data_IF_304172302272
#
_entry.id   IF_304172302272
#
_cell.length_a   1.000
_cell.length_b   1.000
_cell.length_c   1.000
_cell.angle_alpha   90.00
_cell.angle_beta   90.00
_cell.angle_gamma   90.00
#
_symmetry.space_group_name_H-M   'P 1'
#
loop_
_entity.id
_entity.type
_entity.pdbx_description
1 polymer ?
#
# COMPACT_ATOMS: atom_id res chain seq x y z
N UNK A 1 20.59 34.26 -16.51
CA UNK A 1 20.21 33.07 -16.47
C UNK A 1 18.66 32.42 -16.20
N UNK A 2 18.10 32.53 -17.30
CA UNK A 2 16.72 32.66 -16.68
C UNK A 2 16.68 30.80 -16.77
N UNK A 3 15.95 30.31 -15.55
CA UNK A 3 15.68 29.08 -15.47
C UNK A 3 15.18 28.64 -16.22
N UNK A 4 15.60 27.36 -16.86
CA UNK A 4 14.67 26.36 -17.68
C UNK A 4 13.64 26.11 -17.28
N UNK A 5 11.97 26.26 -16.98
CA UNK A 5 11.40 25.78 -16.61
C UNK A 5 11.08 24.43 -17.10
N UNK A 6 11.27 23.61 -15.91
CA UNK A 6 11.35 21.84 -16.96
C UNK A 6 9.64 21.72 -16.87
N UNK A 7 9.27 21.68 -18.14
CA UNK A 7 7.56 21.07 -17.99
C UNK A 7 7.02 20.35 -16.73
N UNK A 8 6.46 21.17 -16.13
CA UNK A 8 5.44 20.72 -14.94
C UNK A 8 4.68 19.27 -15.28
N UNK A 9 5.20 18.10 -14.61
CA UNK A 9 4.94 16.95 -14.83
C UNK A 9 3.28 16.76 -13.72
N UNK A 10 2.18 16.74 -14.38
CA UNK A 10 0.84 16.48 -13.71
C UNK A 10 0.56 14.94 -14.00
N UNK A 11 0.10 14.37 -12.77
CA UNK A 11 -0.46 13.14 -13.26
C UNK A 11 -1.57 13.37 -13.69
N UNK A 12 -1.80 11.95 -14.78
CA UNK A 12 -2.97 11.85 -15.76
C UNK A 12 -4.26 11.60 -15.22
N UNK A 13 -4.57 11.26 -13.17
CA UNK A 13 -5.94 10.76 -12.78
C UNK A 13 -5.92 11.72 -12.17
N UNK A 14 -4.93 13.07 -11.43
CA UNK A 14 -4.96 13.83 -10.58
C UNK A 14 -4.90 15.52 -11.34
N UNK A 15 -5.45 15.99 -12.31
CA UNK A 15 -5.51 16.75 -12.83
C UNK A 15 -5.95 18.15 -12.22
N UNK A 16 -5.44 19.43 -12.78
CA UNK A 16 -6.26 20.54 -12.01
C UNK A 16 -7.39 20.76 -12.21
N UNK A 17 -8.45 21.15 -11.40
CA UNK A 17 -9.76 21.82 -11.99
C UNK A 17 -10.77 20.02 -12.42
N UNK A 18 -10.17 19.30 -12.24
CA UNK A 18 -10.70 17.83 -12.22
C UNK A 18 -11.70 17.90 -10.73
N UNK A 19 -11.24 18.38 -9.37
CA UNK A 19 -12.40 18.41 -8.34
C UNK A 19 -13.78 19.16 -9.03
N UNK A 20 -14.48 19.32 -8.11
CA UNK A 20 -15.80 19.69 -8.34
C UNK A 20 -15.37 21.35 -7.79
N UNK A 21 -16.53 21.95 -8.48
CA UNK A 21 -16.16 23.40 -8.58
C UNK A 21 -16.07 23.91 -6.65
N UNK A 22 -17.23 23.05 -5.58
CA UNK A 22 -17.41 23.64 -4.71
C UNK A 22 -16.83 22.75 -3.78
N UNK A 23 -15.82 22.12 -4.05
CA UNK A 23 -14.76 21.50 -3.45
C UNK A 23 -13.40 22.04 -3.75
N UNK A 24 -12.64 22.23 -2.23
CA UNK A 24 -11.70 22.85 -2.13
C UNK A 24 -10.22 21.78 -2.51
N UNK A 25 -9.64 22.19 -3.71
CA UNK A 25 -8.59 21.61 -4.62
C UNK A 25 -7.11 21.34 -3.25
N UNK A 26 -5.97 20.94 -3.22
CA UNK A 26 -4.84 20.89 -3.03
C UNK A 26 -3.75 20.31 -3.68
N UNK A 27 -2.65 20.81 -4.30
CA UNK A 27 -1.85 20.78 -4.90
C UNK A 27 -0.73 19.69 -4.09
N UNK A 28 -0.44 18.69 -4.07
CA UNK A 28 0.38 18.11 -3.79
C UNK A 28 1.21 17.37 -5.14
N UNK A 29 2.68 17.65 -4.48
CA UNK A 29 3.77 18.17 -5.09
C UNK A 29 4.67 16.70 -4.88
N UNK A 30 5.18 15.78 -5.19
CA UNK A 30 5.85 14.09 -4.59
C UNK A 30 7.14 14.61 -4.84
N UNK A 31 8.26 13.88 -4.26
CA UNK A 31 9.42 13.74 -3.89
C UNK A 31 10.35 13.97 -5.59
N UNK A 32 9.86 13.18 -6.51
CA UNK A 32 10.01 13.26 -7.79
C UNK A 32 9.20 14.09 -8.91
N UNK A 33 8.55 15.12 -8.44
CA UNK A 33 8.28 16.55 -8.74
C UNK A 33 6.71 15.97 -9.91
N UNK A 34 6.17 14.91 -9.21
CA UNK A 34 4.77 14.94 -10.16
C UNK A 34 3.68 15.81 -9.50
N UNK A 35 2.84 16.39 -9.96
CA UNK A 35 1.77 17.26 -9.15
C UNK A 35 0.48 16.23 -9.10
N UNK A 36 -0.35 15.82 -8.42
CA UNK A 36 -1.43 16.29 -8.16
C UNK A 36 -2.00 16.99 -7.13
N UNK A 37 -3.47 17.63 -7.84
CA UNK A 37 -4.43 18.28 -7.89
C UNK A 37 -5.46 17.36 -7.02
N UNK A 38 -5.75 17.44 -6.11
CA UNK A 38 -6.71 16.79 -5.29
C UNK A 38 -8.24 16.95 -4.45
N UNK A 39 -9.16 16.46 -3.59
CA UNK A 39 -10.10 17.62 -3.12
C UNK A 39 -9.26 17.38 -1.82
N UNK A 40 -9.26 18.54 -1.16
CA UNK A 40 -8.84 18.75 0.52
C UNK A 40 -9.61 17.78 1.51
N UNK A 41 -11.09 17.52 0.88
CA UNK A 41 -12.05 16.81 2.10
C UNK A 41 -11.63 15.22 1.63
N UNK A 42 -11.22 14.68 1.02
CA UNK A 42 -10.36 13.24 0.60
C UNK A 42 -9.25 13.07 1.83
N UNK A 43 -8.21 14.04 1.32
CA UNK A 43 -7.10 13.79 2.20
C UNK A 43 -7.42 14.18 3.73
N UNK A 44 -8.60 14.76 4.12
CA UNK A 44 -8.51 15.32 5.87
C UNK A 44 -9.88 13.62 6.02
N UNK A 45 -10.23 13.15 5.17
CA UNK A 45 -11.06 12.20 5.55
C UNK A 45 -10.55 10.91 6.34
N UNK A 46 -9.15 10.59 5.40
CA UNK A 46 -7.99 9.50 5.26
C UNK A 46 -7.05 9.78 6.11
N UNK A 47 -6.57 10.98 6.26
CA UNK A 47 -5.37 11.13 6.96
C UNK A 47 -5.80 12.18 8.50
N UNK A 48 -5.39 11.83 9.57
CA UNK A 48 -5.44 12.38 10.95
C UNK A 48 -4.32 13.47 10.66
N UNK A 49 -2.87 13.07 10.39
CA UNK A 49 -2.35 14.22 10.20
C UNK A 49 -2.52 15.42 9.57
N UNK A 50 -2.75 15.25 8.47
CA UNK A 50 -3.56 16.26 7.37
C UNK A 50 -4.36 16.71 7.63
N UNK A 51 -5.64 15.86 7.82
CA UNK A 51 -7.03 17.20 8.67
C UNK A 51 -6.06 17.93 9.78
N UNK A 52 -5.50 17.45 10.48
CA UNK A 52 -5.04 18.92 11.24
C UNK A 52 -4.07 19.66 11.02
N UNK A 53 -3.10 19.24 10.07
CA UNK A 53 -2.34 20.32 9.11
C UNK A 53 -3.35 21.22 8.45
N UNK A 54 -4.56 21.02 7.76
CA UNK A 54 -5.52 21.83 7.53
C UNK A 54 -6.08 22.93 8.60
N UNK A 55 -6.24 22.51 9.67
CA UNK A 55 -7.35 22.91 11.04
C UNK A 55 -6.33 24.10 11.24
N UNK A 56 -4.65 24.17 11.07
CA UNK A 56 -4.37 25.44 11.03
C UNK A 56 -4.20 26.69 10.32
N UNK A 57 -4.42 27.98 10.72
CA UNK A 57 -4.31 28.99 10.34
C UNK A 57 -2.98 29.36 9.76
N UNK A 58 -3.34 28.94 8.18
CA UNK A 58 -2.52 29.73 6.59
C UNK A 58 -2.17 30.75 7.12
N UNK A 59 -0.64 31.71 6.84
CA UNK A 59 -0.41 32.77 7.24
C UNK A 59 -0.78 33.73 5.79
N UNK A 60 -1.45 34.07 6.00
CA UNK A 60 -2.06 35.13 4.67
C UNK A 60 -0.79 34.97 3.42
N UNK A 61 -1.29 34.80 2.25
CA UNK A 61 0.39 34.75 1.17
C UNK A 61 -0.08 36.15 0.68
N UNK A 62 1.59 36.96 0.18
CA UNK A 62 1.70 38.02 0.08
C UNK A 62 1.82 37.85 -1.30
N UNK A 63 1.28 37.13 -2.19
CA UNK A 63 0.91 37.24 -3.62
C UNK A 63 -0.61 37.44 -4.21
N UNK A 64 -1.42 38.55 -3.11
CA UNK A 64 -2.42 38.68 -3.51
C UNK A 64 -2.91 39.90 -4.80
N UNK A 65 -2.18 39.14 -5.43
CA UNK A 65 -2.36 40.17 -6.91
C UNK A 65 -3.02 39.45 -8.24
N UNK A 66 -3.98 39.63 -8.70
CA UNK A 66 -4.74 39.19 -9.95
C UNK A 66 -4.37 37.83 -9.99
N UNK A 67 -4.89 36.55 -9.58
CA UNK A 67 -5.37 35.30 -10.22
C UNK A 67 -6.15 34.96 -9.48
N UNK A 68 -7.42 33.83 -10.37
CA UNK A 68 -8.35 33.37 -8.89
C UNK A 68 -7.32 32.74 -7.92
N UNK A 69 -7.84 31.90 -6.82
CA UNK A 69 -7.19 31.42 -5.45
C UNK A 69 -6.99 30.22 -6.10
N UNK A 70 -5.60 30.57 -5.95
CA UNK A 70 -4.54 29.07 -6.28
C UNK A 70 -4.76 28.03 -5.11
N UNK A 71 -4.66 26.53 -5.81
CA UNK A 71 -4.88 25.77 -4.58
C UNK A 71 -3.46 25.76 -3.93
N UNK A 72 -3.48 25.56 -2.19
CA UNK A 72 -3.06 25.49 -1.05
C UNK A 72 -2.03 24.04 -1.92
N UNK A 73 -0.22 24.65 -1.68
CA UNK A 73 0.34 23.55 -2.15
C UNK A 73 1.55 22.82 -1.10
N UNK A 74 1.59 21.97 -1.28
CA UNK A 74 2.47 20.67 -0.14
C UNK A 74 3.49 20.27 -0.86
N UNK A 75 4.88 20.33 -0.72
CA UNK A 75 5.83 19.40 -1.46
C UNK A 75 6.21 18.65 -0.41
N UNK A 76 6.66 17.23 -0.94
CA UNK A 76 6.89 16.40 -0.11
C UNK A 76 7.97 16.06 -0.65
N UNK A 77 8.70 15.49 0.40
CA UNK A 77 10.37 15.82 0.15
C UNK A 77 11.21 14.06 0.35
N UNK A 78 10.17 13.50 1.58
CA UNK A 78 10.63 12.19 1.87
C UNK A 78 10.87 10.97 0.57
N UNK A 79 12.01 10.96 0.02
CA UNK A 79 12.19 10.07 -0.87
C UNK A 79 11.70 8.92 -0.61
N UNK A 80 12.10 8.46 0.58
CA UNK A 80 11.39 7.05 0.85
C UNK A 80 9.77 6.61 0.58
N UNK A 81 9.24 7.41 0.82
CA UNK A 81 7.99 7.15 0.68
C UNK A 81 6.91 8.46 0.23
N UNK A 82 7.23 9.27 -0.22
CA UNK A 82 6.21 10.04 -0.95
C UNK A 82 6.96 10.19 -2.25
N UNK A 83 7.12 8.93 -3.41
CA UNK A 83 6.82 9.04 -4.67
C UNK A 83 6.40 9.07 -5.41
N UNK A 84 5.88 9.89 -6.72
CA UNK A 84 4.69 9.61 -7.65
C UNK A 84 3.86 8.54 -7.44
N UNK A 85 4.15 7.46 -7.77
CA UNK A 85 3.67 5.86 -7.38
C UNK A 85 3.13 5.42 -6.17
N UNK A 86 3.91 5.98 -5.17
CA UNK A 86 3.70 5.17 -3.63
C UNK A 86 1.87 6.43 -3.59
N UNK A 87 2.20 7.82 -3.96
CA UNK A 87 0.81 9.04 -3.72
C UNK A 87 0.08 7.99 -4.72
N UNK A 88 0.44 7.91 -5.82
CA UNK A 88 -0.96 7.39 -7.03
C UNK A 88 -1.59 6.06 -6.24
N UNK A 89 -0.75 5.00 -5.36
CA UNK A 89 -1.13 4.01 -5.02
C UNK A 89 -2.32 4.36 -3.85
N UNK A 90 -1.98 5.51 -2.66
CA UNK A 90 -2.37 6.26 -1.89
C UNK A 90 -3.89 6.77 -1.81
N UNK A 91 -3.61 7.71 -3.08
CA UNK A 91 -4.81 8.41 -3.29
C UNK A 91 -5.97 7.61 -4.25
N UNK A 92 -5.04 6.21 -4.97
CA UNK A 92 -6.27 5.29 -5.46
C UNK A 92 -7.37 4.51 -4.59
N UNK A 93 -6.36 4.08 -3.21
CA UNK A 93 -7.04 3.58 -2.15
C UNK A 93 -7.95 4.33 -1.76
N UNK A 94 -7.60 5.66 -1.44
CA UNK A 94 -8.38 6.55 -0.66
C UNK A 94 -9.70 7.00 -1.60
N UNK A 95 -9.31 7.09 -2.92
CA UNK A 95 -10.97 7.22 -3.69
C UNK A 95 -12.08 6.43 -3.46
N UNK A 96 -11.49 5.05 -2.90
CA UNK A 96 -12.11 3.90 -3.15
C UNK A 96 -13.09 3.71 -4.44
N UNK A 97 -12.63 3.79 -5.80
CA UNK A 97 -13.72 3.61 -6.71
C UNK A 97 -13.45 1.83 -7.03
N UNK A 98 -12.04 1.61 -6.73
CA UNK A 98 -12.09 0.44 -7.03
C UNK A 98 -11.28 -0.90 -5.80
N UNK A 99 -11.54 -2.17 -6.29
CA UNK A 99 -11.38 -3.47 -4.94
C UNK A 99 -9.93 -3.14 -5.00
N UNK A 100 -9.28 -3.33 -3.55
CA UNK A 100 -7.73 -2.71 -3.24
C UNK A 100 -6.76 -3.53 -4.63
N UNK A 101 -7.18 -4.58 -4.78
CA UNK A 101 -6.69 -5.32 -5.74
C UNK A 101 -6.23 -5.21 -6.75
N UNK A 102 -7.60 -4.69 -7.44
CA UNK A 102 -7.94 -4.31 -8.75
C UNK A 102 -6.94 -2.90 -9.17
N UNK A 103 -6.98 -2.22 -8.31
CA UNK A 103 -5.36 -1.26 -8.86
C UNK A 103 -3.99 -1.42 -8.92
N UNK A 104 -3.31 -2.67 -8.78
CA UNK A 104 -2.36 -3.35 -8.72
C UNK A 104 -2.24 -3.34 -9.77
N UNK A 105 -3.23 -3.60 -11.19
CA UNK A 105 -3.07 -4.26 -12.55
C UNK A 105 -3.14 -2.98 -13.13
N UNK A 106 -2.83 -1.52 -12.87
CA UNK A 106 -2.69 -0.53 -13.56
C UNK A 106 -1.18 -0.31 -13.90
N UNK A 107 -1.01 -0.19 -15.25
CA UNK A 107 0.17 -0.18 -15.64
C UNK A 107 1.22 0.80 -15.11
N UNK A 108 0.57 2.02 -14.63
CA UNK A 108 1.56 3.06 -13.65
C UNK A 108 2.65 2.44 -12.71
N UNK A 109 2.21 1.36 -12.22
CA UNK A 109 2.92 0.00 -11.07
C UNK A 109 3.56 -0.95 -11.80
N UNK A 110 3.77 -1.51 -12.88
CA UNK A 110 4.76 -2.31 -13.64
C UNK A 110 6.09 -2.49 -13.64
N UNK A 111 6.98 -3.65 -12.96
CA UNK A 111 7.72 -3.62 -12.45
C UNK A 111 8.42 -3.03 -11.66
N UNK A 112 7.55 -1.90 -10.70
CA UNK A 112 7.63 -1.14 -9.45
C UNK A 112 6.95 -1.61 -8.11
N UNK A 113 6.43 -2.52 -8.26
CA UNK A 113 5.24 -2.87 -7.52
C UNK A 113 4.96 -2.98 -5.99
N UNK A 114 7.00 -3.79 -5.62
CA UNK A 114 7.44 -4.19 -4.65
C UNK A 114 7.61 -2.34 -3.79
N UNK A 115 8.45 -1.64 -4.73
CA UNK A 115 8.56 -0.47 -4.03
C UNK A 115 7.52 0.76 -3.80
N UNK A 116 6.33 0.49 -4.94
CA UNK A 116 4.92 1.46 -4.53
C UNK A 116 4.42 0.87 -3.32
N UNK A 117 4.05 -0.48 -3.25
CA UNK A 117 3.30 -1.25 -1.93
C UNK A 117 4.12 -0.48 -0.56
N UNK A 118 6.09 -0.66 -0.53
CA UNK A 118 6.26 -0.39 0.50
C UNK A 118 6.61 1.29 0.79
N UNK A 119 6.69 2.18 -0.35
CA UNK A 119 6.17 3.53 -0.47
C UNK A 119 4.54 3.85 0.52
N UNK A 120 3.77 3.02 -0.32
CA UNK A 120 2.56 3.51 0.07
C UNK A 120 2.22 2.96 1.79
N UNK A 121 2.94 1.87 2.03
CA UNK A 121 2.87 1.30 3.45
C UNK A 121 3.29 2.74 4.28
N UNK A 122 4.50 2.91 4.00
CA UNK A 122 5.45 3.80 4.45
C UNK A 122 5.03 5.32 4.65
N UNK A 123 4.01 5.51 3.64
CA UNK A 123 3.39 6.87 2.91
C UNK A 123 2.08 7.05 4.24
N UNK A 124 1.17 5.91 4.36
CA UNK A 124 -0.35 5.77 5.07
C UNK A 124 0.39 5.57 6.47
N UNK A 125 1.08 5.07 7.06
CA UNK A 125 1.99 5.17 8.40
C UNK A 125 2.42 6.69 8.88
N UNK A 126 3.20 7.68 8.24
CA UNK A 126 3.60 8.42 7.92
C UNK A 126 2.04 9.93 8.05
N UNK A 127 1.26 9.74 7.49
CA UNK A 127 0.26 9.94 7.50
C UNK A 127 -0.78 9.64 8.36
N UNK A 128 -0.82 8.91 9.13
CA UNK A 128 -1.85 8.24 10.34
C UNK A 128 -3.13 7.90 9.75
N UNK A 129 -2.99 7.03 8.45
CA UNK A 129 -3.78 6.77 7.35
C UNK A 129 -4.69 4.97 8.19
N UNK A 130 -4.71 4.44 8.99
CA UNK A 130 -5.14 2.74 9.35
C UNK A 130 -6.60 2.43 8.44
N UNK A 131 -7.49 3.33 7.92
CA UNK A 131 -8.17 2.33 6.48
C UNK A 131 -6.85 2.11 5.41
N UNK A 132 -6.30 3.30 4.76
CA UNK A 132 -5.91 2.73 3.86
C UNK A 132 -4.46 1.81 4.29
N UNK A 133 -3.84 1.40 5.46
CA UNK A 133 -3.16 0.17 5.94
C UNK A 133 -3.98 -0.65 5.85
N UNK A 134 -5.19 -0.59 6.55
CA UNK A 134 -6.14 -1.89 5.89
C UNK A 134 -6.38 -2.36 4.43
N UNK A 135 -6.69 -1.42 3.74
CA UNK A 135 -6.65 -1.85 2.63
C UNK A 135 -5.06 -2.51 1.42
N UNK A 136 -4.27 -1.76 1.84
CA UNK A 136 -2.66 -2.00 1.31
C UNK A 136 -2.45 -3.48 2.36
N UNK A 137 -2.98 -3.97 3.66
CA UNK A 137 -3.17 -5.36 4.11
C UNK A 137 -3.66 -6.55 3.02
N UNK A 138 -5.10 -6.14 2.49
CA UNK A 138 -5.84 -6.90 2.23
C UNK A 138 -5.14 -7.18 0.62
N UNK A 139 -4.23 -6.21 0.49
CA UNK A 139 -3.93 -6.50 -1.36
C UNK A 139 -2.65 -7.24 -0.83
N UNK A 140 -1.84 -7.46 0.31
CA UNK A 140 -0.87 -8.55 0.34
C UNK A 140 -1.54 -9.89 0.53
N UNK A 141 -2.31 -9.80 1.70
CA UNK A 141 -2.76 -11.11 1.29
C UNK A 141 -3.47 -11.83 -0.04
N UNK A 142 -4.43 -11.00 -0.76
CA UNK A 142 -4.28 -11.21 -2.09
C UNK A 142 -3.27 -11.94 -2.68
N UNK A 143 -2.14 -10.82 -2.66
CA UNK A 143 -1.08 -11.71 -3.10
C UNK A 143 -0.23 -13.01 -2.35
N UNK A 144 -0.32 -12.94 -1.30
CA UNK A 144 0.03 -14.13 -0.49
C UNK A 144 -1.04 -15.73 -0.85
N UNK A 145 -2.20 -15.37 -1.64
CA UNK A 145 -2.92 -16.63 -1.44
C UNK A 145 -3.06 -16.82 -3.16
N UNK A 146 -2.46 -15.87 -4.24
CA UNK A 146 -3.30 -16.08 -5.72
C UNK A 146 -2.24 -16.00 -6.53
N UNK A 147 -0.74 -15.67 -6.27
CA UNK A 147 0.26 -15.05 -7.08
C UNK A 147 1.76 -15.47 -6.97
N UNK A 148 1.38 -16.71 -6.55
CA UNK A 148 3.06 -18.15 -6.73
C UNK A 148 3.38 -17.85 -7.62
N UNK A 149 2.62 -17.66 -8.69
CA UNK A 149 3.28 -17.40 -10.68
C UNK A 149 3.39 -16.30 -11.04
N UNK A 150 3.44 -15.25 -10.80
CA UNK A 150 3.44 -14.11 -11.04
C UNK A 150 4.90 -13.28 -10.87
N UNK A 151 5.58 -12.96 -11.59
CA UNK A 151 6.99 -12.55 -11.84
C UNK A 151 7.14 -11.47 -10.97
N UNK A 152 6.47 -10.56 -10.89
CA UNK A 152 6.50 -9.27 -9.98
C UNK A 152 6.80 -8.74 -8.53
N UNK A 153 5.98 -10.13 -7.78
CA UNK A 153 5.93 -10.07 -6.20
C UNK A 153 6.54 -11.29 -5.93
N UNK A 154 7.53 -11.68 -5.30
CA UNK A 154 7.56 -12.94 -4.42
C UNK A 154 7.22 -13.06 -3.35
N UNK A 155 6.84 -14.31 -2.96
CA UNK A 155 6.56 -14.59 -1.53
C UNK A 155 7.25 -14.02 -0.48
N UNK A 156 8.49 -13.85 -0.51
CA UNK A 156 9.37 -12.86 0.45
C UNK A 156 9.21 -11.59 0.20
N UNK A 157 8.91 -10.94 -0.73
CA UNK A 157 8.66 -9.82 -0.66
C UNK A 157 7.09 -9.29 -0.01
N UNK A 158 5.97 -10.15 0.14
CA UNK A 158 4.98 -10.07 0.57
C UNK A 158 5.66 -10.27 1.95
N UNK A 159 6.34 -11.08 2.75
CA UNK A 159 6.38 -10.99 4.11
C UNK A 159 7.17 -9.87 4.55
N UNK A 160 8.40 -9.59 3.64
CA UNK A 160 9.21 -8.36 4.26
C UNK A 160 8.33 -6.84 4.71
N UNK A 161 7.23 -6.82 3.32
CA UNK A 161 6.33 -5.82 2.75
C UNK A 161 5.30 -5.98 4.50
N UNK A 162 4.87 -7.27 4.44
CA UNK A 162 3.56 -7.26 6.01
C UNK A 162 4.66 -7.40 7.19
N UNK A 163 5.87 -7.40 7.07
CA UNK A 163 6.50 -7.00 8.45
C UNK A 163 6.18 -5.34 8.88
N UNK A 164 6.69 -4.46 7.82
CA UNK A 164 6.38 -3.03 7.95
C UNK A 164 5.33 -2.08 8.67
N UNK A 165 4.31 -3.19 9.38
CA UNK A 165 2.90 -2.96 9.69
C UNK A 165 3.56 -3.08 11.14
N UNK A 166 3.52 -1.84 12.15
CA UNK A 166 3.24 -1.62 13.59
C UNK A 166 3.10 -2.71 14.49
N UNK A 167 0.98 -2.05 14.07
CA UNK A 167 0.24 -2.71 14.75
C UNK A 167 -0.80 -4.00 14.51
N UNK A 168 -0.06 -5.23 13.63
CA UNK A 168 -0.48 -6.30 13.11
C UNK A 168 -0.03 -6.97 12.87
N UNK A 169 1.10 -7.79 14.08
CA UNK A 169 1.56 -8.84 14.36
C UNK A 169 1.09 -9.87 14.04
N UNK A 170 -0.53 -10.08 14.45
CA UNK A 170 -1.36 -11.42 14.10
C UNK A 170 -1.62 -11.26 12.21
N UNK A 171 -1.72 -10.24 11.62
CA UNK A 171 -2.11 -10.00 10.47
C UNK A 171 -0.40 -10.41 9.33
N UNK A 172 1.08 -10.07 9.78
CA UNK A 172 2.05 -10.85 9.18
C UNK A 172 2.87 -11.75 9.62
N UNK A 173 1.75 -12.66 11.03
CA UNK A 173 1.89 -13.93 11.40
C UNK A 173 0.88 -14.67 10.47
N UNK A 174 -0.08 -14.72 10.44
CA UNK A 174 -1.34 -14.71 8.94
C UNK A 174 -0.74 -15.07 7.98
N UNK A 175 -0.09 -14.15 7.05
CA UNK A 175 0.42 -13.64 6.18
C UNK A 175 1.61 -14.73 5.90
N UNK A 176 2.08 -15.30 6.91
CA UNK A 176 3.40 -15.79 6.81
C UNK A 176 2.85 -17.34 6.91
N UNK A 177 1.78 -17.26 7.76
CA UNK A 177 1.41 -18.86 7.57
C UNK A 177 0.87 -19.49 6.50
N UNK A 178 0.31 -18.06 5.93
CA UNK A 178 -0.53 -18.55 4.52
C UNK A 178 0.29 -18.84 3.64
N UNK A 179 1.38 -17.76 3.64
CA UNK A 179 2.59 -17.77 2.48
C UNK A 179 2.90 -19.48 2.41
N UNK A 180 3.48 -19.99 3.42
CA UNK A 180 4.35 -21.22 4.08
C UNK A 180 3.28 -22.50 3.82
N UNK A 181 2.10 -21.99 4.39
CA UNK A 181 1.33 -23.21 3.52
C UNK A 181 1.11 -23.58 2.31
N UNK A 182 1.22 -22.35 1.54
CA UNK A 182 0.45 -22.06 0.15
C UNK A 182 2.14 -22.61 -0.85
N UNK A 183 3.42 -22.86 -0.18
CA UNK A 183 4.11 -22.80 -0.67
C UNK A 183 4.45 -24.11 -1.15
N UNK A 184 3.93 -24.60 -2.65
CA UNK A 184 4.61 -25.62 -2.88
C UNK A 184 6.61 -25.38 -3.36
N UNK A 185 7.41 -26.36 -2.50
CA UNK A 185 8.38 -26.33 -3.20
C UNK A 185 8.51 -26.52 -4.70
N UNK A 186 9.52 -26.35 -5.22
CA UNK A 186 9.84 -26.81 -6.77
C UNK A 186 10.06 -28.19 -6.84
N UNK A 187 8.88 -29.18 -8.07
CA UNK A 187 9.20 -30.09 -7.96
C UNK A 187 10.22 -30.70 -8.38
N UNK A 188 11.71 -30.31 -7.99
CA UNK A 188 13.38 -30.89 -8.28
C UNK A 188 13.03 -31.66 -6.78
N UNK A 189 11.95 -32.14 -5.84
CA UNK A 189 12.67 -32.78 -5.03
C UNK A 189 11.33 -34.28 -5.30
N UNK A 190 11.61 -34.80 -6.23
CA UNK A 190 11.45 -36.11 -6.26
C UNK A 190 12.19 -36.82 -5.57
N UNK A 191 12.52 -36.61 -4.20
CA UNK A 191 12.91 -38.09 -3.59
C UNK A 191 12.95 -38.35 -2.02
N UNK A 192 11.31 -37.34 -1.46
CA UNK A 192 10.88 -37.78 -0.02
C UNK A 192 9.80 -38.92 0.25
N UNK A 193 9.38 -39.82 -1.08
CA UNK A 193 8.55 -40.33 -0.98
C UNK A 193 8.54 -42.20 -0.28
N UNK A 194 10.24 -42.07 -0.94
CA UNK A 194 10.82 -43.60 -0.93
C UNK A 194 11.62 -43.53 0.68
N UNK A 195 10.80 -42.65 1.80
CA UNK A 195 11.63 -42.56 2.86
C UNK A 195 10.22 -43.52 3.96
N UNK A 196 9.27 -43.81 3.32
CA UNK A 196 8.17 -44.60 3.86
C UNK A 196 8.48 -45.99 5.25
N UNK A 197 10.22 -46.34 5.19
CA UNK A 197 10.40 -47.81 6.09
C UNK A 197 11.83 -46.94 6.80
N UNK A 198 12.27 -45.95 7.11
CA UNK A 198 13.12 -45.60 8.06
C UNK A 198 12.51 -44.37 8.52
N UNK A 199 12.84 -44.41 10.31
CA UNK A 199 12.29 -43.73 11.44
C UNK A 199 13.20 -42.48 10.96
N UNK A 200 12.35 -40.94 11.05
CA UNK A 200 12.96 -39.88 10.65
C UNK A 200 13.05 -39.17 12.12
N UNK A 201 14.64 -38.97 12.46
CA UNK A 201 15.28 -38.58 13.67
C UNK A 201 14.81 -36.81 13.10
N UNK A 202 13.62 -36.39 13.36
CA UNK A 202 13.68 -34.49 13.20
C UNK A 202 11.93 -34.65 13.67
N UNK A 203 11.86 -35.35 14.90
CA UNK A 203 11.08 -34.80 16.14
C UNK A 203 11.95 -34.65 17.49
N UNK A 204 11.53 -32.79 17.73
CA UNK A 204 12.48 -32.49 19.11
C UNK A 204 12.94 -31.25 18.36
N UNK A 205 12.48 -30.38 18.07
CA UNK A 205 12.91 -28.71 18.71
C UNK A 205 11.99 -27.52 18.52
N UNK A 206 10.80 -27.97 17.87
CA UNK A 206 9.80 -26.99 18.24
C UNK A 206 8.63 -27.43 19.45
N UNK A 207 8.44 -27.78 20.41
CA UNK A 207 7.89 -28.25 21.35
C UNK A 207 7.67 -26.95 22.84
N UNK A 208 6.55 -26.40 21.66
CA UNK A 208 5.98 -25.32 22.81
C UNK A 208 4.70 -24.42 21.89
N UNK A 209 3.99 -24.75 20.65
CA UNK A 209 2.63 -23.91 20.75
C UNK A 209 1.31 -25.18 20.50
N UNK A 210 0.92 -25.84 21.37
CA UNK A 210 -0.23 -26.40 21.41
C UNK A 210 -1.28 -25.59 20.62
N UNK A 211 -1.81 -25.88 19.73
CA UNK A 211 -2.97 -25.44 18.86
C UNK A 211 -4.15 -26.36 19.42
N UNK A 212 -4.90 -25.60 19.81
CA UNK A 212 -6.57 -26.45 20.17
C UNK A 212 -7.28 -26.88 18.37
N UNK A 213 -7.26 -28.14 18.44
CA UNK A 213 -8.43 -28.86 17.55
C UNK A 213 -9.29 -28.27 17.48
N UNK A 214 -9.73 -27.38 16.93
CA UNK A 214 -11.14 -27.12 16.33
C UNK A 214 -11.80 -28.33 15.38
N UNK A 215 -12.50 -28.99 16.24
CA UNK A 215 -13.39 -30.04 15.17
C UNK A 215 -14.37 -29.20 14.55
N UNK A 216 -13.68 -29.31 13.03
CA UNK A 216 -14.81 -28.71 11.90
C UNK A 216 -15.83 -30.26 11.62
N UNK A 217 -17.00 -30.71 12.54
CA UNK A 217 -17.88 -31.43 12.46
C UNK A 217 -19.23 -30.26 12.72
N UNK A 218 -20.38 -30.90 11.50
CA UNK A 218 -21.32 -29.99 11.63
C UNK A 218 -21.73 -28.62 11.30
N UNK A 219 -21.60 -28.34 10.18
CA UNK A 219 -23.09 -27.43 9.53
C UNK A 219 -23.06 -28.26 7.69
N UNK A 220 -24.22 -28.70 7.66
CA UNK A 220 -24.46 -29.23 6.85
C UNK A 220 -26.53 -29.15 6.91
N UNK A 221 -27.34 -28.59 6.83
CA UNK A 221 -28.77 -28.77 6.83
C UNK A 221 -29.29 -27.36 8.13
N UNK A 222 -29.84 -26.16 8.13
CA UNK A 222 -30.79 -25.72 7.68
C UNK A 222 -30.91 -24.65 7.34
#
# INVERSE_FOLDING_TARGET
MESEKTPEKVHAAWKEGSCHPTEQEVCLVSSDDVRFYVPDFLLRAHSRVLRDMFTVPQAPSANSGSAGPVPPKIELTDKLCESSTALSLFLSLTKGDEEPHAILEFKEFEGKMVETLHGAILLAQKWDSPMILKDLALVLRYYSRCNYDAPEIKPLDVIILASKFSDLTTFSFETFCQVLWDYKPPSHYECWEDAKGASCPVTNHWGLVNFPKVNQKHFSSI
#
